data_IF_666177216768
#
_entry.id   IF_666177216768
#
_cell.length_a   1.000
_cell.length_b   1.000
_cell.length_c   1.000
_cell.angle_alpha   90.00
_cell.angle_beta   90.00
_cell.angle_gamma   90.00
#
_symmetry.space_group_name_H-M   'P 1'
#
loop_
_entity.id
_entity.type
_entity.pdbx_description
1 polymer ?
#
# COMPACT_ATOMS: atom_id res chain seq x y z
N UNK A 1 -60.91 9.99 -31.77
CA UNK A 1 -60.41 10.88 -31.64
C UNK A 1 -59.35 10.93 -30.53
N UNK A 2 -58.80 12.25 -31.28
CA UNK A 2 -57.04 11.96 -31.12
C UNK A 2 -56.87 13.03 -29.66
N UNK A 3 -56.43 13.11 -28.89
CA UNK A 3 -56.17 13.55 -27.28
C UNK A 3 -54.87 14.18 -27.15
N UNK A 4 -54.08 14.88 -27.43
CA UNK A 4 -52.79 15.08 -26.99
C UNK A 4 -52.39 15.64 -25.65
N UNK A 5 -52.16 15.34 -25.30
CA UNK A 5 -51.98 16.11 -24.03
C UNK A 5 -50.03 16.59 -23.48
N UNK A 6 -50.21 17.91 -23.52
CA UNK A 6 -48.86 18.86 -23.46
C UNK A 6 -48.48 18.80 -21.83
N UNK A 7 -47.87 18.20 -21.92
CA UNK A 7 -47.03 18.57 -20.09
C UNK A 7 -45.96 19.28 -20.10
N UNK A 8 -46.15 20.85 -19.23
CA UNK A 8 -45.04 21.61 -19.46
C UNK A 8 -44.64 21.95 -17.61
N UNK A 9 -43.41 21.23 -17.60
CA UNK A 9 -42.29 22.43 -16.14
C UNK A 9 -42.80 22.18 -14.92
N UNK A 10 -41.92 21.97 -13.69
CA UNK A 10 -40.80 22.87 -13.95
C UNK A 10 -39.39 22.24 -13.77
N UNK A 11 -38.10 22.90 -13.61
CA UNK A 11 -37.34 23.06 -13.27
C UNK A 11 -37.12 23.51 -11.52
N UNK A 12 -36.43 22.65 -11.17
CA UNK A 12 -35.97 22.92 -9.78
C UNK A 12 -34.68 23.49 -9.71
N UNK A 13 -34.04 24.73 -9.70
CA UNK A 13 -32.55 24.99 -9.45
C UNK A 13 -32.51 24.62 -8.08
N UNK A 14 -32.18 23.86 -7.42
CA UNK A 14 -30.81 23.81 -6.27
C UNK A 14 -29.77 23.91 -6.03
N UNK A 15 -29.86 25.47 -5.55
CA UNK A 15 -28.15 26.42 -5.19
C UNK A 15 -28.07 25.71 -4.09
N UNK A 16 -26.72 25.37 -3.70
CA UNK A 16 -25.45 24.63 -2.89
C UNK A 16 -24.82 26.20 -2.67
N UNK A 17 -25.00 25.96 -1.86
CA UNK A 17 -23.80 27.05 -0.86
C UNK A 17 -22.76 26.70 -0.71
N UNK A 18 -21.82 27.75 -1.49
CA UNK A 18 -20.04 27.94 -1.35
C UNK A 18 -20.12 27.50 0.32
N UNK A 19 -19.46 26.67 0.63
CA UNK A 19 -19.12 25.82 1.94
C UNK A 19 -17.50 26.57 1.74
N UNK A 20 -17.05 27.37 2.20
CA UNK A 20 -15.90 28.51 2.75
C UNK A 20 -14.86 27.41 3.49
N UNK A 21 -13.90 26.75 2.83
CA UNK A 21 -12.62 25.91 4.07
C UNK A 21 -11.98 26.96 4.69
N UNK A 22 -12.07 26.20 5.92
CA UNK A 22 -11.12 27.24 6.84
C UNK A 22 -9.73 27.12 6.85
N UNK A 23 -9.06 28.34 6.36
CA UNK A 23 -7.73 28.55 6.39
C UNK A 23 -7.06 28.81 7.20
N UNK A 24 -6.89 26.88 8.01
CA UNK A 24 -5.85 26.91 9.01
C UNK A 24 -4.89 27.85 8.50
N UNK A 25 -4.15 28.62 9.03
CA UNK A 25 -2.67 29.59 9.05
C UNK A 25 -1.70 28.40 9.95
N UNK A 26 -1.09 27.34 8.97
CA UNK A 26 0.25 26.46 9.15
C UNK A 26 1.55 27.55 9.79
N UNK A 27 1.36 27.61 11.55
CA UNK A 27 2.30 28.95 12.25
C UNK A 27 3.84 27.66 11.84
N UNK A 28 4.16 28.02 10.56
CA UNK A 28 5.83 27.06 10.86
C UNK A 28 6.64 27.84 11.61
N UNK A 29 6.87 27.54 12.88
CA UNK A 29 7.59 27.64 13.55
C UNK A 29 9.12 27.02 13.24
N UNK A 30 10.21 27.04 12.28
CA UNK A 30 10.82 26.79 11.81
C UNK A 30 12.13 26.93 12.66
N UNK A 31 12.06 25.31 12.78
CA UNK A 31 14.01 24.78 13.23
C UNK A 31 14.78 25.19 11.80
N UNK A 32 15.86 25.14 12.06
CA UNK A 32 16.79 25.91 11.38
C UNK A 32 17.05 24.45 9.75
N UNK A 33 16.85 25.50 8.67
CA UNK A 33 16.25 24.38 7.53
C UNK A 33 17.24 23.38 7.13
N UNK A 34 18.62 23.35 7.27
CA UNK A 34 19.18 22.79 7.68
C UNK A 34 19.17 21.26 8.03
N UNK A 35 18.51 21.73 9.11
CA UNK A 35 18.58 20.36 10.37
C UNK A 35 17.12 19.72 10.09
N UNK A 36 16.13 20.48 9.76
CA UNK A 36 15.03 19.83 8.86
C UNK A 36 15.51 19.20 7.66
N UNK A 37 16.22 19.63 7.18
CA UNK A 37 16.20 19.16 5.92
C UNK A 37 16.84 17.08 6.18
N UNK A 38 18.07 17.40 6.82
CA UNK A 38 18.89 16.14 7.01
C UNK A 38 17.69 15.16 7.78
N UNK A 39 17.23 15.72 8.34
CA UNK A 39 15.98 15.18 9.25
C UNK A 39 15.27 14.26 7.78
N UNK A 40 14.59 15.04 7.44
CA UNK A 40 14.20 14.37 6.31
C UNK A 40 14.19 13.83 5.32
N UNK A 41 15.98 13.33 4.96
CA UNK A 41 16.59 12.63 4.10
C UNK A 41 16.75 11.32 5.17
N UNK A 42 17.10 11.26 6.08
CA UNK A 42 17.08 9.95 7.55
C UNK A 42 15.61 9.93 7.72
N UNK A 43 14.69 9.99 7.23
CA UNK A 43 13.02 9.73 7.65
C UNK A 43 12.54 8.81 6.15
N UNK A 44 13.43 8.93 5.24
CA UNK A 44 13.07 8.22 3.85
C UNK A 44 12.93 6.97 4.59
N UNK A 45 11.24 6.15 4.29
CA UNK A 45 11.37 5.21 3.96
C UNK A 45 12.35 4.20 3.31
N UNK A 46 12.92 3.12 4.00
CA UNK A 46 13.86 1.93 3.39
C UNK A 46 12.99 0.41 3.06
N UNK A 47 12.14 0.14 3.49
CA UNK A 47 10.97 -1.25 3.05
C UNK A 47 9.62 -0.65 2.94
N UNK A 48 8.91 -1.50 2.23
CA UNK A 48 7.93 -1.64 1.65
C UNK A 48 7.14 -2.91 2.16
N UNK A 49 6.01 -3.54 1.75
CA UNK A 49 5.20 -4.32 1.86
C UNK A 49 4.46 -4.10 0.14
N UNK A 50 4.12 -5.37 -0.23
CA UNK A 50 3.39 -5.81 -0.93
C UNK A 50 2.43 -6.60 -0.89
N UNK A 51 0.79 -6.21 -0.51
CA UNK A 51 -0.31 -7.51 -0.21
C UNK A 51 -0.95 -7.35 -1.57
N UNK A 52 -0.80 -8.51 -2.36
CA UNK A 52 -1.67 -9.21 -3.62
C UNK A 52 -2.79 -9.28 -3.06
N UNK A 53 -4.02 -9.12 -3.06
CA UNK A 53 -5.67 -9.87 -2.58
C UNK A 53 -6.16 -10.54 -4.10
N UNK A 54 -6.83 -11.41 -3.96
CA UNK A 54 -7.80 -12.42 -4.17
C UNK A 54 -8.87 -12.72 -3.72
N UNK A 55 -9.52 -13.09 -4.49
CA UNK A 55 -11.46 -13.67 -3.74
C UNK A 55 -10.99 -14.81 -3.43
N UNK A 56 -11.01 -15.16 -2.17
CA UNK A 56 -10.43 -16.87 -1.35
C UNK A 56 -11.79 -17.89 -2.16
N UNK A 57 -13.09 -17.43 -1.70
CA UNK A 57 -14.14 -18.26 -2.33
C UNK A 57 -14.07 -18.59 -4.14
N UNK A 58 -13.04 -17.73 -4.70
CA UNK A 58 -12.89 -18.09 -6.11
C UNK A 58 -11.86 -18.78 -6.52
N UNK A 59 -11.92 -20.18 -6.71
CA UNK A 59 -10.44 -20.69 -7.23
C UNK A 59 -9.65 -20.29 -8.27
N UNK A 60 -10.36 -19.40 -9.47
CA UNK A 60 -10.03 -18.89 -10.30
C UNK A 60 -8.82 -17.86 -10.11
N UNK A 61 -10.02 -17.11 -8.49
CA UNK A 61 -8.75 -15.63 -8.47
C UNK A 61 -7.83 -15.92 -7.86
N UNK A 62 -7.77 -17.37 -6.83
CA UNK A 62 -6.80 -17.99 -6.35
C UNK A 62 -5.69 -18.96 -7.17
N UNK A 63 -5.94 -19.19 -7.52
CA UNK A 63 -5.14 -19.88 -8.34
C UNK A 63 -4.39 -18.92 -9.56
N UNK A 64 -4.49 -17.67 -9.80
CA UNK A 64 -4.33 -17.00 -10.65
C UNK A 64 -3.17 -15.92 -9.36
N UNK A 65 -3.40 -15.67 -8.40
CA UNK A 65 -2.59 -15.07 -7.71
C UNK A 65 -1.49 -15.83 -7.32
N UNK A 66 -1.62 -17.20 -7.03
CA UNK A 66 -0.42 -18.21 -7.06
C UNK A 66 0.65 -17.89 -8.30
N UNK A 67 -0.22 -18.42 -9.46
CA UNK A 67 0.96 -17.79 -10.35
C UNK A 67 1.16 -16.27 -10.80
N UNK A 68 0.90 -15.14 -9.81
CA UNK A 68 1.80 -14.35 -9.97
C UNK A 68 2.92 -14.50 -9.16
N UNK A 69 2.76 -14.90 -8.11
CA UNK A 69 3.30 -15.37 -6.60
C UNK A 69 4.78 -15.92 -7.36
N UNK A 70 4.44 -17.23 -7.87
CA UNK A 70 5.86 -17.88 -8.47
C UNK A 70 6.51 -17.42 -9.43
N UNK A 71 5.62 -15.99 -10.60
CA UNK A 71 6.52 -15.41 -11.47
C UNK A 71 7.54 -14.20 -10.56
N UNK A 72 7.12 -14.28 -9.20
CA UNK A 72 7.57 -13.29 -8.78
C UNK A 72 9.27 -14.27 -8.10
N UNK A 73 9.40 -15.26 -7.81
CA UNK A 73 9.68 -16.26 -7.28
C UNK A 73 11.26 -16.19 -8.20
N UNK A 74 10.40 -16.26 -9.99
CA UNK A 74 11.41 -16.44 -11.14
C UNK A 74 12.05 -15.13 -11.58
N UNK A 75 11.76 -14.01 -10.79
CA UNK A 75 12.42 -13.19 -10.89
C UNK A 75 13.65 -12.68 -9.77
N UNK A 76 13.21 -13.56 -9.08
CA UNK A 76 14.15 -13.40 -7.30
C UNK A 76 15.43 -14.32 -7.92
N UNK A 77 14.74 -15.51 -8.44
CA UNK A 77 16.23 -16.93 -9.02
C UNK A 77 16.75 -16.01 -10.61
N UNK A 78 16.53 -15.54 -10.92
CA UNK A 78 17.10 -14.53 -12.13
C UNK A 78 18.34 -13.21 -11.66
N UNK A 79 17.62 -13.41 -10.41
CA UNK A 79 18.48 -11.84 -9.54
C UNK A 79 18.22 -10.58 -10.08
N UNK A 80 16.79 -10.51 -10.67
CA UNK A 80 16.54 -9.11 -11.57
C UNK A 80 15.77 -8.28 -10.33
N UNK A 81 15.23 -8.94 -9.17
CA UNK A 81 14.96 -8.43 -8.06
C UNK A 81 14.86 -8.94 -6.75
N UNK A 82 15.68 -8.56 -5.64
CA UNK A 82 16.01 -8.96 -4.34
C UNK A 82 14.66 -8.50 -3.37
N UNK A 83 13.55 -9.31 -3.18
CA UNK A 83 12.06 -9.17 -2.30
C UNK A 83 12.29 -10.82 -1.75
N UNK A 84 11.04 -10.46 -0.86
CA UNK A 84 10.87 -12.07 -0.10
C UNK A 84 9.49 -12.17 0.22
N UNK A 85 9.23 -13.11 -1.27
CA UNK A 85 7.44 -13.69 -0.35
C UNK A 85 7.00 -14.36 0.38
N UNK A 86 6.35 -13.83 1.37
CA UNK A 86 6.07 -14.74 2.79
C UNK A 86 5.82 -15.67 2.21
N UNK A 87 6.62 -16.69 3.31
CA UNK A 87 6.97 -18.40 2.72
C UNK A 87 5.31 -18.95 4.38
N UNK A 88 3.93 -19.49 3.43
CA UNK A 88 3.27 -20.20 4.20
C UNK A 88 2.82 -21.54 2.79
N UNK A 89 2.04 -22.34 3.90
CA UNK A 89 1.72 -23.57 3.15
C UNK A 89 1.01 -22.79 2.11
N UNK A 90 1.12 -23.56 0.94
CA UNK A 90 0.11 -23.41 -0.61
C UNK A 90 0.83 -21.71 -1.18
N UNK A 91 2.26 -21.28 -0.46
CA UNK A 91 2.20 -19.62 -1.18
C UNK A 91 1.46 -18.49 -0.69
N UNK A 92 0.13 -18.48 -0.34
CA UNK A 92 -0.86 -18.00 -0.12
C UNK A 92 -1.74 -18.36 1.08
N UNK A 93 -1.83 -16.83 1.83
CA UNK A 93 -2.89 -17.06 2.97
C UNK A 93 -4.30 -17.08 1.93
N UNK A 94 -5.04 -18.29 2.20
CA UNK A 94 -6.45 -18.72 1.69
C UNK A 94 -7.78 -17.94 2.53
N UNK A 95 -6.92 -17.38 3.92
CA UNK A 95 -8.31 -16.92 4.80
C UNK A 95 -7.12 -15.42 5.26
N UNK A 96 -8.62 -14.30 5.70
CA UNK A 96 -8.24 -13.16 6.04
C UNK A 96 -7.28 -13.53 7.58
N UNK A 97 -6.32 -12.90 7.57
CA UNK A 97 -5.15 -12.62 8.37
C UNK A 97 -4.82 -11.18 8.67
N UNK A 98 -4.23 -10.77 10.13
CA UNK A 98 -4.24 -10.02 10.36
C UNK A 98 -5.08 -8.59 9.80
N UNK A 99 -4.60 -7.41 9.62
CA UNK A 99 -5.50 -6.75 9.25
C UNK A 99 -6.21 -6.51 7.42
N UNK A 100 -5.62 -7.67 6.92
CA UNK A 100 -5.84 -7.86 6.09
C UNK A 100 -7.46 -9.02 5.65
N UNK A 101 -8.86 -8.28 5.33
CA UNK A 101 -10.16 -8.78 5.38
C UNK A 101 -10.45 -9.66 4.37
N UNK A 102 -9.35 -10.37 3.13
CA UNK A 102 -9.80 -11.29 2.26
C UNK A 102 -8.02 -11.91 1.91
N UNK A 103 -8.15 -13.18 1.21
CA UNK A 103 -6.97 -13.84 0.47
C UNK A 103 -6.16 -12.67 0.54
N UNK A 104 -4.40 -13.18 0.50
CA UNK A 104 -3.76 -12.55 0.12
C UNK A 104 -2.41 -12.77 0.16
N UNK A 105 -1.58 -12.58 -0.56
CA UNK A 105 0.29 -12.88 -0.13
C UNK A 105 0.86 -11.54 -0.21
N UNK A 106 1.77 -11.77 0.95
CA UNK A 106 3.14 -10.37 1.28
C UNK A 106 4.06 -10.35 0.92
N UNK A 107 4.88 -9.74 0.01
CA UNK A 107 6.09 -9.46 -0.47
C UNK A 107 6.81 -8.56 0.48
N UNK A 108 7.99 -8.55 0.62
CA UNK A 108 8.55 -7.78 1.80
C UNK A 108 9.41 -7.06 0.41
N UNK A 109 9.82 -5.72 0.14
CA UNK A 109 10.63 -5.06 -0.51
C UNK A 109 11.53 -3.85 -0.42
N UNK A 110 12.69 -3.84 0.04
CA UNK A 110 13.72 -3.04 0.21
C UNK A 110 13.26 -2.03 -0.55
N UNK A 111 13.65 -0.88 -0.20
CA UNK A 111 13.56 0.62 -1.70
C UNK A 111 14.77 0.09 -2.84
N UNK A 112 15.81 -0.70 -2.73
CA UNK A 112 16.66 -0.69 -3.50
C UNK A 112 16.01 -1.99 -5.02
N UNK A 113 14.85 -2.31 -4.19
CA UNK A 113 14.65 -3.17 -5.18
C UNK A 113 12.84 -2.49 -5.65
N UNK A 114 12.55 -1.29 -5.36
CA UNK A 114 10.52 -0.92 -5.10
C UNK A 114 10.68 -0.44 -6.55
N UNK A 115 11.42 0.09 -7.02
CA UNK A 115 11.15 0.38 -8.43
C UNK A 115 10.72 0.03 -9.52
N UNK A 116 11.84 -1.37 -9.22
CA UNK A 116 11.50 -2.53 -10.30
C UNK A 116 10.17 -3.81 -10.13
N UNK A 117 10.03 -3.82 -8.83
CA UNK A 117 8.63 -4.80 -8.05
C UNK A 117 7.58 -4.02 -8.32
N UNK A 118 7.54 -2.61 -8.07
CA UNK A 118 6.30 -1.16 -8.59
C UNK A 118 5.75 -1.70 -9.77
N UNK A 119 7.02 -1.41 -10.70
CA UNK A 119 6.84 -2.01 -12.09
C UNK A 119 6.23 -3.21 -12.83
N UNK A 120 6.99 -4.01 -12.05
CA UNK A 120 6.53 -4.95 -12.34
C UNK A 120 5.40 -5.38 -12.20
N UNK A 121 4.14 -5.28 -10.82
CA UNK A 121 3.48 -5.48 -10.36
C UNK A 121 2.17 -4.84 -11.40
N UNK A 122 2.36 -3.43 -11.55
CA UNK A 122 1.86 -2.59 -12.39
C UNK A 122 1.58 -3.29 -13.72
N UNK A 123 2.14 -4.04 -14.60
CA UNK A 123 2.25 -4.85 -15.49
C UNK A 123 1.63 -5.95 -15.53
N UNK A 124 2.22 -7.01 -14.20
CA UNK A 124 1.70 -7.99 -14.44
C UNK A 124 0.50 -8.66 -13.16
N UNK A 125 0.00 -7.90 -12.34
CA UNK A 125 -0.76 -8.08 -11.55
C UNK A 125 -2.16 -8.43 -12.14
N UNK A 126 -2.69 -8.08 -13.45
CA UNK A 126 -3.33 -8.82 -14.28
C UNK A 126 -5.00 -8.11 -12.95
N UNK A 127 -5.62 -8.95 -12.73
CA UNK A 127 -7.11 -8.18 -11.87
C UNK A 127 -6.64 -7.73 -10.95
N UNK A 128 -5.91 -8.40 -9.86
CA UNK A 128 -5.81 -8.58 -8.71
C UNK A 128 -5.34 -6.69 -7.92
N UNK A 129 -5.94 -6.34 -7.01
CA UNK A 129 -5.91 -4.84 -6.17
C UNK A 129 -4.62 -5.45 -5.15
N UNK A 130 -3.61 -4.46 -5.55
CA UNK A 130 -2.12 -4.94 -4.62
C UNK A 130 -1.92 -3.35 -3.58
N UNK A 131 -2.17 -4.07 -2.36
CA UNK A 131 -1.63 -2.87 -1.50
C UNK A 131 -0.27 -2.43 -1.26
N UNK A 132 0.31 -1.13 -1.54
CA UNK A 132 1.52 -0.81 -0.66
C UNK A 132 1.81 -0.14 -0.17
N UNK A 133 2.76 -0.55 0.94
CA UNK A 133 2.66 0.39 2.37
C UNK A 133 4.05 0.30 2.73
N UNK A 134 4.38 1.63 3.37
CA UNK A 134 5.89 1.52 4.13
C UNK A 134 6.14 0.52 5.36
N UNK A 135 7.18 0.30 5.66
CA UNK A 135 7.55 -0.43 7.20
C UNK A 135 8.25 0.89 8.16
N UNK A 136 7.83 1.47 8.36
CA UNK A 136 7.59 2.61 9.05
C UNK A 136 7.87 1.75 10.93
N UNK A 137 7.93 2.59 11.79
CA UNK A 137 7.59 2.37 13.39
C UNK A 137 5.95 2.23 13.65
N UNK A 138 5.35 3.45 12.25
CA UNK A 138 4.16 3.58 12.33
C UNK A 138 2.85 2.67 12.02
N UNK A 139 2.77 1.56 12.48
CA UNK A 139 1.85 0.36 11.27
C UNK A 139 0.44 0.88 11.00
N UNK A 140 0.10 1.49 12.05
CA UNK A 140 -1.49 1.90 11.40
C UNK A 140 -1.58 3.33 10.44
N UNK A 141 -0.34 4.16 10.52
CA UNK A 141 -0.17 5.11 9.31
C UNK A 141 0.15 4.10 8.23
N UNK A 142 0.83 3.67 8.25
CA UNK A 142 1.33 2.98 7.22
C UNK A 142 0.66 2.05 6.65
N UNK A 143 -0.33 1.55 7.24
CA UNK A 143 -1.42 0.73 6.63
C UNK A 143 -2.84 1.39 6.40
N UNK A 144 -2.72 3.04 6.52
CA UNK A 144 -4.20 3.45 6.42
C UNK A 144 -3.29 5.01 5.64
N UNK A 145 -3.02 6.19 5.98
CA UNK A 145 -2.92 7.18 5.16
C UNK A 145 -1.84 7.11 4.53
N UNK A 146 -0.58 6.42 5.03
CA UNK A 146 0.43 6.41 3.78
C UNK A 146 0.55 5.05 3.09
N UNK A 147 -0.48 4.44 2.85
CA UNK A 147 -0.98 3.17 1.82
C UNK A 147 -1.43 3.95 0.36
N UNK A 148 -1.06 3.21 -0.57
CA UNK A 148 -0.87 3.32 -2.04
C UNK A 148 -1.83 1.92 -2.35
N UNK A 149 -2.91 2.14 -3.33
CA UNK A 149 -3.66 1.04 -3.72
C UNK A 149 -2.93 0.41 -5.07
N UNK A 150 -2.71 -0.38 -6.17
CA UNK A 150 -2.63 -0.50 -7.22
C UNK A 150 -4.13 -1.53 -8.05
N UNK A 151 -5.41 -0.24 -8.18
CA UNK A 151 -6.67 -0.86 -8.66
C UNK A 151 -7.50 -0.54 -7.36
N UNK A 152 -8.65 -1.94 -7.56
CA UNK A 152 -9.14 -1.19 -6.34
C UNK A 152 -9.19 -1.17 -4.79
N UNK A 153 -9.42 -0.24 -4.27
CA UNK A 153 -8.89 -0.35 -2.68
C UNK A 153 -10.22 -1.00 -1.99
N UNK A 154 -9.37 -2.10 -0.90
CA UNK A 154 -10.51 -2.54 -0.32
C UNK A 154 -10.18 -2.06 1.66
N UNK A 155 -10.96 -2.09 2.33
CA UNK A 155 -10.99 -1.65 3.64
C UNK A 155 -10.14 -2.66 4.15
N UNK A 156 -9.29 -2.12 5.43
CA UNK A 156 -8.89 -2.79 5.94
C UNK A 156 -9.12 -3.05 7.35
N UNK A 157 -8.99 -3.72 8.09
CA UNK A 157 -9.32 -4.51 9.96
C UNK A 157 -8.02 -3.16 10.54
N UNK A 158 -8.01 -2.30 10.18
CA UNK A 158 -6.90 -1.71 11.30
C UNK A 158 -6.91 -1.07 12.92
N UNK A 159 -7.60 -1.74 13.49
CA UNK A 159 -8.37 -1.58 14.91
C UNK A 159 -7.66 -2.78 15.50
N UNK A 160 -6.94 -4.03 14.52
CA UNK A 160 -6.34 -5.06 15.30
C UNK A 160 -4.77 -4.31 15.38
N UNK A 161 -4.31 -3.15 15.15
CA UNK A 161 -3.20 -2.23 16.10
C UNK A 161 -3.37 -1.80 17.18
N UNK A 162 -2.74 -2.31 17.74
CA UNK A 162 -2.60 -1.77 19.61
C UNK A 162 -1.85 -0.89 19.92
N UNK A 163 -0.89 -0.53 19.00
CA UNK A 163 0.26 0.39 19.45
C UNK A 163 0.23 1.17 18.15
N UNK A 164 0.58 2.83 18.23
CA UNK A 164 0.44 3.58 17.05
C UNK A 164 2.17 3.30 16.66
N UNK A 165 2.94 3.45 17.72
CA UNK A 165 4.59 3.47 17.13
C UNK A 165 4.83 2.40 17.97
N UNK A 166 5.88 1.38 17.23
CA UNK A 166 6.61 0.43 17.48
C UNK A 166 7.86 1.11 18.15
N UNK A 167 8.56 0.45 18.91
CA UNK A 167 9.66 0.35 19.73
C UNK A 167 10.68 0.77 18.26
N UNK A 168 10.82 -0.56 17.90
CA UNK A 168 12.30 -0.69 16.50
C UNK A 168 11.47 -0.20 15.45
N UNK A 169 12.25 -0.27 14.04
CA UNK A 169 11.70 -0.67 12.49
C UNK A 169 11.42 -2.47 12.74
N UNK A 170 10.52 -2.42 12.01
CA UNK A 170 10.39 -3.64 12.02
C UNK A 170 11.74 -4.13 10.52
N UNK A 171 12.28 -5.04 11.13
CA UNK A 171 14.10 -5.35 10.51
C UNK A 171 13.36 -6.61 9.77
N UNK A 172 12.56 -6.56 8.99
CA UNK A 172 12.35 -7.92 8.31
C UNK A 172 13.55 -8.62 7.34
N UNK A 173 14.18 -9.35 7.00
CA UNK A 173 15.25 -9.72 6.13
C UNK A 173 16.68 -8.79 6.63
N UNK A 174 17.07 -8.90 7.62
CA UNK A 174 18.25 -8.27 7.77
C UNK A 174 19.79 -9.09 6.96
N UNK A 175 19.30 -10.33 6.76
CA UNK A 175 20.41 -11.14 5.89
C UNK A 175 20.67 -11.01 4.39
N UNK A 176 20.10 -9.68 4.03
CA UNK A 176 20.09 -8.90 2.78
C UNK A 176 20.72 -7.98 2.71
N UNK A 177 21.25 -7.60 4.06
CA UNK A 177 22.11 -6.34 4.21
C UNK A 177 21.13 -4.77 3.56
N UNK A 178 19.85 -4.74 2.86
CA UNK A 178 19.22 -3.70 2.37
C UNK A 178 18.47 -3.57 3.33
N UNK A 179 18.06 -2.07 2.72
CA UNK A 179 16.62 -1.46 3.33
C UNK A 179 17.20 -0.90 4.92
N UNK A 180 16.37 -1.04 6.04
CA UNK A 180 17.03 -0.31 7.53
C UNK A 180 18.20 -1.29 7.64
N UNK A 181 18.84 -1.89 7.28
CA UNK A 181 19.56 -3.36 7.33
C UNK A 181 21.26 -2.74 6.35
N UNK A 182 21.14 -1.80 5.51
CA UNK A 182 21.95 -1.08 4.66
C UNK A 182 23.20 -0.87 5.70
N UNK A 183 24.45 -1.01 5.12
CA UNK A 183 25.65 -0.29 6.08
C UNK A 183 26.00 0.91 5.96
N UNK A 184 25.03 1.67 4.77
CA UNK A 184 25.46 3.02 3.96
C UNK A 184 23.81 3.68 4.17
N UNK A 185 23.22 3.32 5.19
CA UNK A 185 22.21 4.06 5.66
C UNK A 185 22.68 4.99 6.09
N UNK A 186 22.70 6.63 5.30
CA UNK A 186 23.10 7.68 5.42
C UNK A 186 22.71 8.33 6.88
N UNK A 187 24.20 8.16 7.82
CA UNK A 187 24.64 9.21 9.02
C UNK A 187 24.39 10.01 8.34
N UNK A 188 23.01 11.13 8.57
CA UNK A 188 22.87 12.37 8.35
C UNK A 188 22.84 13.02 9.33
#
# INVERSE_FOLDING_TARGET
MSSTSTTTTPTTTTQVADIAAPTASLSLTSEPATDSLKSTIAAEVKEYHFHLYFFQNNARSRESAVAIRNKLTELIDQSYVTIVPQDVPGGVHADPIGPHVIGSFEVWCPIESFARTFSWFTLNRGKHSVLVHPLTKEQLLDHSTRAVWMGQSLPLDVEIFKQDVLDHYPLEHPEYELGYSAKDAIVA
#
